data_IF_901154163284
#
_entry.id   IF_901154163284
#
_cell.length_a   1.000
_cell.length_b   1.000
_cell.length_c   1.000
_cell.angle_alpha   90.00
_cell.angle_beta   90.00
_cell.angle_gamma   90.00
#
_symmetry.space_group_name_H-M   'P 1'
#
loop_
_entity.id
_entity.type
_entity.pdbx_description
1 polymer ?
#
# COMPACT_ATOMS: atom_id res chain seq x y z
N UNK A 1 52.67 29.09 14.71
CA UNK A 1 51.25 29.39 15.03
C UNK A 1 49.90 29.29 14.16
N UNK A 2 50.37 29.43 12.98
CA UNK A 2 49.57 29.61 11.68
C UNK A 2 49.19 27.87 11.02
N UNK A 3 50.10 26.75 11.77
CA UNK A 3 50.02 25.38 11.40
C UNK A 3 49.10 24.79 12.44
N UNK A 4 49.42 25.23 13.97
CA UNK A 4 48.40 24.59 14.94
C UNK A 4 46.78 25.26 14.87
N UNK A 5 46.27 26.68 14.30
CA UNK A 5 45.38 27.19 14.53
C UNK A 5 44.86 26.10 13.41
N UNK A 6 45.40 25.60 12.28
CA UNK A 6 44.68 24.65 10.87
C UNK A 6 44.55 23.71 11.25
N UNK A 7 45.35 22.70 11.97
CA UNK A 7 44.96 21.86 12.81
C UNK A 7 44.09 21.55 13.58
N UNK A 8 43.83 22.33 14.61
CA UNK A 8 42.43 22.64 15.32
C UNK A 8 41.44 22.75 14.56
N UNK A 9 41.27 23.20 14.03
CA UNK A 9 40.10 24.36 13.31
C UNK A 9 39.37 22.28 12.09
N UNK A 10 40.67 21.95 11.41
CA UNK A 10 40.23 20.58 10.79
C UNK A 10 39.70 19.56 11.85
N UNK A 11 40.04 19.42 13.08
CA UNK A 11 39.83 18.85 14.10
C UNK A 11 38.35 18.91 14.74
N UNK A 12 38.38 20.48 14.92
CA UNK A 12 37.01 20.55 15.25
C UNK A 12 35.48 20.65 14.06
N UNK A 13 36.01 20.33 12.70
CA UNK A 13 35.06 20.17 11.57
C UNK A 13 35.18 18.49 11.39
N UNK A 14 36.15 17.77 11.50
CA UNK A 14 35.97 16.65 11.17
C UNK A 14 35.62 15.99 12.85
N UNK A 15 35.20 16.94 14.14
CA UNK A 15 34.80 16.32 15.12
C UNK A 15 32.73 16.49 14.59
N UNK A 16 32.66 17.53 14.26
CA UNK A 16 31.37 18.15 14.22
C UNK A 16 30.42 16.92 12.93
N UNK A 17 31.16 16.80 11.96
CA UNK A 17 30.94 15.91 11.34
C UNK A 17 30.90 14.53 11.50
N UNK A 18 31.60 13.90 12.29
CA UNK A 18 31.79 12.38 12.82
C UNK A 18 30.59 12.41 13.79
N UNK A 19 29.90 13.80 14.79
CA UNK A 19 29.14 13.91 15.60
C UNK A 19 27.70 13.90 15.12
N UNK A 20 27.57 14.35 13.53
CA UNK A 20 26.32 14.85 12.53
C UNK A 20 25.99 13.37 12.15
N UNK A 21 27.08 12.72 11.42
CA UNK A 21 27.09 11.26 11.32
C UNK A 21 26.31 10.19 12.36
N UNK A 22 27.01 10.00 13.72
CA UNK A 22 26.85 9.07 14.73
C UNK A 22 25.20 9.49 15.31
N UNK A 23 24.77 10.91 14.98
CA UNK A 23 23.58 11.34 15.27
C UNK A 23 22.82 10.97 14.26
N UNK A 24 22.57 11.30 13.05
CA UNK A 24 21.99 10.48 11.66
C UNK A 24 21.73 9.37 11.63
N UNK A 25 22.92 7.99 12.21
CA UNK A 25 23.09 7.14 12.31
C UNK A 25 22.29 6.39 13.47
N UNK A 26 22.22 6.88 14.57
CA UNK A 26 21.68 6.57 15.58
C UNK A 26 19.77 6.99 15.69
N UNK A 27 19.39 8.13 14.76
CA UNK A 27 18.41 8.66 14.32
C UNK A 27 17.63 8.07 13.74
N UNK A 28 18.38 7.11 12.48
CA UNK A 28 18.46 6.00 11.90
C UNK A 28 17.63 4.74 12.11
N UNK A 29 18.16 4.17 13.17
CA UNK A 29 18.55 3.19 14.31
C UNK A 29 17.00 3.21 14.82
N UNK A 30 16.71 4.62 15.48
CA UNK A 30 15.45 4.50 15.97
C UNK A 30 14.53 4.53 15.10
N UNK A 31 14.21 4.93 14.10
CA UNK A 31 13.33 5.09 13.30
C UNK A 31 13.07 3.54 13.32
N UNK A 32 14.13 3.21 12.75
CA UNK A 32 13.84 1.55 12.09
C UNK A 32 13.33 0.78 13.00
N UNK A 33 13.46 1.13 14.36
CA UNK A 33 12.79 0.51 15.62
C UNK A 33 11.45 0.69 15.94
N UNK A 34 10.86 1.39 15.28
CA UNK A 34 9.40 2.11 15.58
C UNK A 34 8.12 1.08 14.88
N UNK A 35 8.20 0.46 13.25
CA UNK A 35 7.22 -0.39 13.32
C UNK A 35 6.82 -1.78 13.74
N UNK A 36 5.77 -1.50 13.77
CA UNK A 36 5.40 -3.55 13.76
C UNK A 36 5.95 -4.15 12.96
N UNK A 37 7.37 -4.82 13.09
CA UNK A 37 7.66 -5.74 12.19
C UNK A 37 6.62 -7.34 12.09
N UNK A 38 6.06 -7.59 11.20
CA UNK A 38 6.28 -9.02 10.67
C UNK A 38 7.46 -10.10 11.15
N UNK A 39 7.80 -10.78 11.90
CA UNK A 39 8.68 -11.46 11.78
C UNK A 39 8.90 -13.02 10.96
N UNK A 40 7.66 -13.04 10.80
CA UNK A 40 7.73 -14.14 9.40
C UNK A 40 8.15 -14.39 8.45
N UNK A 41 8.98 -13.42 7.83
CA UNK A 41 10.16 -12.74 6.65
C UNK A 41 9.06 -13.12 5.56
N UNK A 42 10.36 -13.14 4.47
CA UNK A 42 9.45 -12.97 3.33
C UNK A 42 8.36 -13.98 2.72
N UNK A 43 7.72 -13.36 1.85
CA UNK A 43 6.77 -14.79 1.60
C UNK A 43 7.14 -15.47 0.04
N UNK A 44 7.04 -16.51 0.19
CA UNK A 44 7.93 -17.37 -1.14
C UNK A 44 6.43 -17.18 -2.56
N UNK A 45 7.12 -17.24 -3.15
CA UNK A 45 6.25 -17.55 -4.45
C UNK A 45 6.11 -18.60 -4.15
N UNK A 46 4.87 -19.00 -4.76
CA UNK A 46 3.91 -20.78 -5.05
C UNK A 46 4.65 -20.73 -6.30
N UNK A 47 5.52 -21.70 -6.65
CA UNK A 47 6.25 -21.62 -8.49
C UNK A 47 5.58 -23.06 -8.86
N UNK A 48 5.08 -24.14 -7.90
CA UNK A 48 4.14 -25.41 -7.83
C UNK A 48 2.59 -25.24 -7.99
N UNK A 49 1.97 -24.99 -9.36
CA UNK A 49 0.37 -24.41 -9.29
C UNK A 49 -0.37 -25.45 -9.75
N UNK A 50 0.86 -26.63 -10.54
CA UNK A 50 -0.30 -27.50 -11.54
C UNK A 50 -1.07 -28.88 -10.71
N UNK A 51 -0.78 -28.44 -9.13
CA UNK A 51 -1.68 -29.62 -8.44
C UNK A 51 -2.68 -29.27 -7.47
N UNK A 52 -3.44 -27.98 -7.82
CA UNK A 52 -4.47 -27.33 -7.38
C UNK A 52 -5.87 -28.04 -7.70
N UNK A 53 -6.41 -28.90 -7.34
CA UNK A 53 -7.19 -29.43 -7.35
C UNK A 53 -9.20 -28.26 -7.66
N UNK A 54 -8.85 -27.47 -6.38
CA UNK A 54 -9.88 -26.75 -5.92
C UNK A 54 -9.92 -25.31 -6.85
N UNK A 55 -8.87 -25.47 -7.74
CA UNK A 55 -9.07 -23.99 -8.26
C UNK A 55 -10.00 -24.07 -9.78
N UNK A 56 -11.00 -23.22 -10.07
CA UNK A 56 -11.48 -22.83 -11.08
C UNK A 56 -10.91 -23.05 -12.29
N UNK A 57 -11.14 -23.80 -13.68
CA UNK A 57 -10.57 -23.50 -14.82
C UNK A 57 -10.47 -22.23 -15.24
N UNK A 58 -11.23 -21.24 -15.23
CA UNK A 58 -10.99 -20.00 -15.84
C UNK A 58 -9.19 -19.20 -15.18
N UNK A 59 -9.30 -19.49 -14.11
CA UNK A 59 -7.74 -18.79 -13.14
C UNK A 59 -6.86 -19.90 -12.97
N UNK A 60 -7.05 -20.98 -14.21
CA UNK A 60 -5.65 -21.57 -13.90
C UNK A 60 -5.53 -21.65 -15.52
N UNK A 61 -6.10 -20.69 -16.26
CA UNK A 61 -5.30 -20.19 -17.42
C UNK A 61 -4.08 -19.14 -17.12
N UNK A 62 -4.51 -18.17 -16.15
CA UNK A 62 -3.63 -16.83 -16.00
C UNK A 62 -2.74 -17.78 -14.90
N UNK A 63 -3.22 -18.43 -14.77
CA UNK A 63 -1.45 -19.18 -13.39
C UNK A 63 -0.95 -20.57 -13.99
N UNK A 64 -1.00 -20.33 -15.47
CA UNK A 64 0.24 -21.13 -16.18
C UNK A 64 1.03 -19.93 -16.93
N UNK A 65 0.92 -18.68 -16.29
CA UNK A 65 1.48 -17.27 -16.80
C UNK A 65 3.18 -17.63 -15.79
N UNK A 66 4.04 -17.56 -16.31
CA UNK A 66 5.31 -17.28 -15.09
C UNK A 66 5.12 -16.28 -14.04
N UNK A 67 5.18 -16.28 -12.66
CA UNK A 67 5.19 -15.10 -12.20
C UNK A 67 6.40 -14.32 -12.65
N UNK A 68 5.71 -13.12 -12.82
CA UNK A 68 6.41 -11.89 -12.84
C UNK A 68 7.83 -11.30 -11.92
N UNK A 69 8.69 -11.40 -12.23
CA UNK A 69 9.95 -10.98 -11.47
C UNK A 69 10.88 -9.98 -12.46
N UNK A 70 10.80 -8.76 -11.49
CA UNK A 70 11.69 -7.48 -12.24
C UNK A 70 12.89 -6.72 -11.24
N UNK A 71 13.99 -7.15 -10.87
CA UNK A 71 14.72 -6.46 -10.04
C UNK A 71 14.64 -5.08 -10.07
N UNK A 72 14.32 -4.44 -10.85
CA UNK A 72 14.29 -3.30 -11.34
C UNK A 72 13.41 -2.28 -10.85
N UNK A 73 11.77 -3.38 -10.13
CA UNK A 73 10.29 -3.10 -10.17
C UNK A 73 10.67 -3.85 -8.61
N UNK A 74 10.26 -2.86 -7.15
CA UNK A 74 9.90 -3.27 -5.97
C UNK A 74 8.26 -3.34 -5.78
N UNK A 75 7.78 -3.98 -5.71
CA UNK A 75 6.40 -4.22 -5.54
C UNK A 75 6.41 -4.35 -3.77
N UNK A 76 5.48 -3.36 -3.24
CA UNK A 76 4.64 -3.44 -2.08
C UNK A 76 3.62 -3.32 -2.07
N UNK A 77 2.90 -4.20 -1.08
CA UNK A 77 1.26 -4.13 -1.50
C UNK A 77 0.54 -3.18 0.22
N UNK A 78 0.27 -2.10 -0.37
CA UNK A 78 -0.18 -1.09 0.83
C UNK A 78 -1.90 -1.33 1.23
N UNK A 79 -1.81 -1.43 2.04
CA UNK A 79 -2.90 -2.06 2.78
C UNK A 79 -3.97 -1.68 3.96
N UNK A 80 -5.03 -0.81 3.41
CA UNK A 80 -5.81 -0.15 4.11
C UNK A 80 -7.07 -1.13 5.22
N UNK A 81 -6.86 -1.13 6.33
CA UNK A 81 -7.70 -2.45 6.92
C UNK A 81 -8.28 -1.60 8.18
N UNK A 82 -9.89 -2.02 8.35
CA UNK A 82 -11.15 -1.75 9.30
C UNK A 82 -10.89 -2.53 10.44
N UNK A 83 -9.53 -2.40 10.72
CA UNK A 83 -9.79 -3.41 12.47
C UNK A 83 -10.10 -2.59 13.72
N UNK A 84 -10.83 -3.19 13.78
CA UNK A 84 -11.74 -2.59 15.26
C UNK A 84 -10.79 -2.89 16.31
N UNK A 85 -10.51 -4.20 16.13
CA UNK A 85 -9.81 -4.98 17.89
C UNK A 85 -8.82 -6.01 17.36
N UNK A 86 -8.14 -6.14 18.49
CA UNK A 86 -6.67 -7.21 18.47
C UNK A 86 -7.04 -8.08 17.78
N UNK A 87 -8.32 -8.73 17.88
CA UNK A 87 -8.83 -10.19 17.93
C UNK A 87 -8.91 -10.85 16.84
N UNK A 88 -8.86 -9.81 15.66
CA UNK A 88 -9.30 -10.10 14.08
C UNK A 88 -8.46 -8.98 13.07
N UNK A 89 -8.00 -9.87 11.93
CA UNK A 89 -7.49 -9.15 11.13
C UNK A 89 -8.38 -7.96 10.15
N UNK A 90 -9.21 -7.60 10.26
CA UNK A 90 -10.29 -6.32 9.94
C UNK A 90 -10.55 -7.08 8.35
N UNK A 91 -11.36 -6.27 7.77
CA UNK A 91 -11.73 -6.10 6.26
C UNK A 91 -10.03 -5.14 5.77
N UNK A 92 -9.53 -5.90 4.30
CA UNK A 92 -8.98 -4.79 3.93
C UNK A 92 -9.99 -4.38 2.88
N UNK A 93 -10.18 -3.30 3.29
CA UNK A 93 -11.09 -2.27 2.25
C UNK A 93 -9.83 -1.44 1.35
N UNK A 94 -9.06 -1.24 1.35
CA UNK A 94 -8.15 -0.74 0.24
C UNK A 94 -6.88 -1.59 0.19
N UNK A 95 -6.60 -1.82 -1.41
CA UNK A 95 -5.10 -2.90 -1.57
C UNK A 95 -5.05 -2.00 -3.06
N UNK A 96 -3.69 -1.69 -2.55
CA UNK A 96 -3.07 -0.97 -3.45
C UNK A 96 -1.27 -1.58 -3.35
N UNK A 97 -1.44 -1.87 -4.75
CA UNK A 97 0.24 -2.46 -5.31
C UNK A 97 1.02 -1.10 -5.87
N UNK A 98 1.71 -0.34 -4.62
CA UNK A 98 2.99 0.00 -4.97
C UNK A 98 4.22 -0.20 -5.91
N UNK A 99 4.39 -0.06 -7.12
CA UNK A 99 5.33 -0.63 -7.80
C UNK A 99 6.32 0.35 -8.20
N UNK A 100 7.38 0.64 -7.36
CA UNK A 100 8.68 1.30 -7.73
C UNK A 100 9.55 0.78 -9.34
N UNK A 101 9.55 1.68 -9.98
CA UNK A 101 10.34 1.09 -11.56
C UNK A 101 11.37 1.99 -11.13
N UNK A 102 12.66 1.43 -10.90
CA UNK A 102 13.98 2.20 -10.69
C UNK A 102 14.24 2.57 -11.99
N UNK A 103 14.18 2.26 -13.34
CA UNK A 103 14.66 2.27 -14.61
C UNK A 103 14.07 3.50 -15.35
N UNK A 104 12.70 3.35 -15.52
CA UNK A 104 11.98 4.53 -15.79
C UNK A 104 11.20 5.85 -14.68
N UNK A 105 11.94 6.17 -13.20
CA UNK A 105 11.18 7.06 -12.46
C UNK A 105 10.09 6.94 -11.73
N UNK A 106 9.36 5.96 -11.58
CA UNK A 106 8.18 6.07 -11.84
C UNK A 106 7.62 4.84 -10.14
N UNK A 107 6.18 5.61 -10.10
CA UNK A 107 5.51 4.93 -9.03
C UNK A 107 4.17 4.49 -9.80
N UNK A 108 4.36 3.20 -9.70
CA UNK A 108 2.63 2.87 -10.29
C UNK A 108 1.76 2.38 -9.62
N UNK A 109 0.51 2.98 -8.98
CA UNK A 109 -0.37 2.58 -8.51
C UNK A 109 -1.59 1.75 -8.99
N UNK A 110 -1.51 0.30 -8.42
CA UNK A 110 -2.44 -0.56 -9.07
C UNK A 110 -3.31 -1.06 -7.70
N UNK A 111 -4.65 -0.69 -7.99
CA UNK A 111 -5.91 -0.64 -7.32
C UNK A 111 -6.50 -2.07 -8.00
N UNK A 112 -6.21 -2.85 -6.98
CA UNK A 112 -7.56 -4.20 -6.72
C UNK A 112 -8.88 -3.82 -5.82
N UNK A 113 -9.67 -4.49 -7.00
CA UNK A 113 -10.94 -4.42 -6.69
C UNK A 113 -11.48 -5.20 -5.56
N UNK A 114 -11.53 -5.19 -4.33
CA UNK A 114 -11.57 -5.95 -2.85
C UNK A 114 -12.97 -7.19 -3.53
N UNK A 115 -13.60 -7.46 -4.34
CA UNK A 115 -14.76 -8.33 -4.44
C UNK A 115 -14.43 -9.02 -5.92
N UNK A 116 -13.14 -9.10 -6.19
CA UNK A 116 -12.75 -10.53 -7.69
C UNK A 116 -12.56 -11.64 -6.69
N UNK A 117 -13.05 -12.42 -7.71
CA UNK A 117 -13.32 -13.78 -7.18
C UNK A 117 -12.08 -14.61 -7.63
N UNK A 118 -11.17 -14.80 -5.90
CA UNK A 118 -9.74 -15.43 -6.47
C UNK A 118 -9.67 -16.81 -6.05
N UNK A 119 -8.62 -17.45 -6.16
CA UNK A 119 -8.37 -18.69 -5.21
C UNK A 119 -7.39 -18.36 -4.57
N UNK A 120 -7.83 -18.63 -3.19
CA UNK A 120 -7.58 -18.71 -2.11
C UNK A 120 -6.64 -19.89 -1.43
N UNK A 121 -5.29 -20.03 -1.02
CA UNK A 121 -4.55 -20.80 -0.41
C UNK A 121 -5.27 -21.04 0.89
N UNK A 122 -4.92 -22.68 1.32
CA UNK A 122 -5.08 -23.29 2.33
C UNK A 122 -4.53 -23.06 3.54
N UNK A 123 -3.78 -22.00 3.67
CA UNK A 123 -2.75 -21.06 4.42
C UNK A 123 -3.41 -19.83 5.25
N UNK A 124 -4.82 -20.23 6.19
CA UNK A 124 -5.63 -19.43 7.07
C UNK A 124 -5.35 -19.51 7.98
N UNK A 125 -5.45 -18.49 9.61
CA UNK A 125 -5.81 -18.54 10.69
C UNK A 125 -6.07 -19.76 11.16
N UNK A 126 -5.61 -20.73 12.18
CA UNK A 126 -6.83 -21.68 12.84
C UNK A 126 -8.11 -21.45 12.68
N UNK A 127 -8.17 -19.81 13.33
CA UNK A 127 -9.46 -19.63 14.13
C UNK A 127 -10.72 -19.15 12.81
N UNK A 128 -10.18 -19.29 11.67
CA UNK A 128 -10.45 -18.72 10.24
C UNK A 128 -11.11 -20.02 9.33
N UNK A 129 -10.26 -21.63 9.97
CA UNK A 129 -10.05 -22.58 9.08
C UNK A 129 -11.65 -22.98 8.69
N UNK A 130 -12.58 -22.89 9.32
CA UNK A 130 -14.09 -23.40 9.19
C UNK A 130 -14.84 -22.59 7.78
N UNK A 131 -14.17 -21.40 8.26
CA UNK A 131 -15.44 -20.17 6.62
C UNK A 131 -13.96 -20.31 5.23
N UNK A 132 -12.89 -20.99 5.42
CA UNK A 132 -12.05 -20.82 4.24
C UNK A 132 -12.72 -22.02 3.10
N UNK A 133 -13.02 -21.46 1.94
CA UNK A 133 -13.21 -21.67 1.08
C UNK A 133 -12.05 -21.41 -0.41
N UNK A 134 -11.85 -22.14 -1.11
CA UNK A 134 -11.04 -22.42 -1.96
C UNK A 134 -10.97 -21.05 -3.26
N UNK A 135 -12.56 -20.51 -3.29
CA UNK A 135 -12.32 -19.57 -4.41
C UNK A 135 -13.39 -18.62 -3.01
N UNK A 136 -12.99 -17.41 -3.27
CA UNK A 136 -13.54 -16.14 -2.67
C UNK A 136 -13.40 -14.78 -3.01
N UNK A 137 -13.77 -13.89 -2.61
CA UNK A 137 -13.73 -12.06 -2.78
C UNK A 137 -12.46 -11.84 -2.20
N UNK A 138 -11.54 -11.10 -2.70
CA UNK A 138 -10.02 -11.04 -2.69
C UNK A 138 -10.02 -10.76 -0.74
N UNK A 139 -10.52 -9.64 -0.69
CA UNK A 139 -10.91 -9.18 0.46
C UNK A 139 -10.89 -10.64 1.54
N UNK A 140 -12.01 -11.53 1.43
CA UNK A 140 -11.68 -12.33 2.44
C UNK A 140 -10.26 -13.13 3.07
N UNK A 141 -9.38 -13.13 1.80
CA UNK A 141 -7.89 -13.32 2.41
C UNK A 141 -7.41 -12.66 3.07
N UNK A 142 -7.62 -11.18 3.24
CA UNK A 142 -7.03 -10.44 4.33
C UNK A 142 -7.91 -11.38 6.34
N UNK A 143 -9.40 -11.31 5.66
CA UNK A 143 -9.81 -11.76 6.95
C UNK A 143 -9.29 -12.57 7.28
N UNK A 144 -9.02 -13.49 7.09
CA UNK A 144 -8.91 -15.31 7.11
C UNK A 144 -7.34 -15.35 7.72
N UNK A 145 -6.43 -15.01 7.00
CA UNK A 145 -4.83 -14.96 7.27
C UNK A 145 -4.01 -13.88 7.22
N UNK A 146 -4.41 -12.47 7.49
CA UNK A 146 -3.75 -11.07 7.43
C UNK A 146 -3.84 -10.85 5.60
N UNK A 147 -2.24 -10.18 6.27
CA UNK A 147 -1.50 -9.45 5.29
C UNK A 147 -0.93 -10.57 4.21
N UNK A 148 -0.14 -11.57 4.81
CA UNK A 148 0.71 -12.73 4.75
C UNK A 148 -0.15 -13.19 3.69
N UNK A 149 -1.46 -14.08 3.90
CA UNK A 149 -2.60 -14.74 3.23
C UNK A 149 -3.25 -14.03 1.93
N UNK A 150 -3.06 -12.52 2.17
CA UNK A 150 -3.40 -11.91 1.00
C UNK A 150 -2.73 -11.64 0.02
N UNK A 151 -0.70 -10.93 0.40
CA UNK A 151 0.30 -11.29 -0.23
C UNK A 151 -0.25 -12.71 -1.37
N UNK A 152 0.00 -14.30 -0.79
CA UNK A 152 0.34 -15.51 -0.95
C UNK A 152 -1.17 -15.42 -2.06
N UNK A 153 -2.64 -14.67 -2.26
CA UNK A 153 -3.53 -14.51 -2.96
C UNK A 153 -3.25 -14.03 -4.10
N UNK A 154 -2.89 -12.57 -3.97
CA UNK A 154 -2.16 -11.88 -4.82
C UNK A 154 -1.62 -12.70 -6.26
N UNK A 155 0.01 -13.09 -5.12
CA UNK A 155 1.29 -13.76 -5.95
C UNK A 155 0.76 -15.07 -6.89
N UNK A 156 -0.39 -15.45 -6.37
CA UNK A 156 -1.21 -16.65 -7.03
C UNK A 156 -1.59 -16.70 -8.05
N UNK A 157 -2.48 -15.35 -8.14
CA UNK A 157 -3.78 -14.96 -9.14
C UNK A 157 -3.25 -13.99 -10.43
N UNK A 158 -2.35 -13.03 -9.68
CA UNK A 158 -2.00 -11.65 -10.58
C UNK A 158 -0.55 -12.46 -10.84
N UNK A 159 -0.32 -13.64 -10.99
CA UNK A 159 1.38 -13.87 -11.16
C UNK A 159 2.63 -12.68 -11.06
N UNK A 160 2.42 -12.23 -9.94
CA UNK A 160 3.07 -10.90 -9.84
C UNK A 160 3.99 -11.32 -8.19
N UNK A 161 5.53 -10.80 -8.38
CA UNK A 161 6.24 -11.50 -7.10
C UNK A 161 5.94 -9.91 -6.42
N UNK A 162 5.25 -10.14 -5.17
CA UNK A 162 4.66 -9.11 -4.40
C UNK A 162 5.01 -9.85 -3.09
N UNK A 163 6.36 -9.92 -2.48
CA UNK A 163 6.50 -10.36 -1.33
C UNK A 163 6.45 -9.45 -0.20
N UNK A 164 6.70 -8.46 -0.08
CA UNK A 164 6.34 -7.26 1.49
C UNK A 164 5.12 -6.20 0.47
N UNK A 165 4.52 -5.80 2.48
CA UNK A 165 3.24 -5.06 2.22
C UNK A 165 4.01 -3.56 3.72
N UNK A 166 3.23 -3.09 3.42
CA UNK A 166 2.66 -2.02 4.55
C UNK A 166 1.18 -2.06 5.12
N UNK A 167 1.06 -2.27 5.99
CA UNK A 167 -0.68 -2.10 6.49
C UNK A 167 -0.53 -0.61 7.50
N UNK A 168 -1.67 -0.19 7.15
CA UNK A 168 -2.43 0.76 7.84
C UNK A 168 -3.61 0.57 8.44
N UNK A 169 -4.16 0.82 9.79
CA UNK A 169 -5.36 0.70 10.50
C UNK A 169 -5.84 2.31 10.17
N UNK A 170 -7.30 2.46 10.31
CA UNK A 170 -7.92 3.48 9.97
C UNK A 170 -7.71 4.50 11.38
N UNK A 171 -7.32 4.32 12.30
CA UNK A 171 -6.84 5.48 13.45
C UNK A 171 -5.68 5.81 13.10
N UNK A 172 -4.58 4.80 12.66
CA UNK A 172 -3.61 5.43 12.61
C UNK A 172 -3.45 6.25 11.32
N UNK A 173 -4.19 5.69 10.22
CA UNK A 173 -4.20 6.36 8.76
C UNK A 173 -4.53 8.31 9.44
N UNK A 174 -6.01 8.48 10.14
CA UNK A 174 -5.97 9.77 10.55
C UNK A 174 -4.86 10.60 11.27
N UNK A 175 -3.89 9.72 12.20
CA UNK A 175 -2.97 10.31 12.52
C UNK A 175 -1.92 10.74 11.38
N UNK A 176 -1.51 9.76 10.93
CA UNK A 176 -0.36 10.17 9.75
C UNK A 176 -1.03 11.51 8.91
N UNK A 177 -2.49 11.51 8.29
CA UNK A 177 -2.65 12.84 7.49
C UNK A 177 -2.30 14.14 8.25
N UNK A 178 -3.17 14.38 9.87
CA UNK A 178 -2.90 15.07 10.78
C UNK A 178 -1.73 15.51 10.63
N UNK A 179 -0.71 14.83 11.23
CA UNK A 179 0.74 14.99 11.29
C UNK A 179 1.31 15.80 10.17
N UNK A 180 1.20 15.39 8.84
CA UNK A 180 1.21 15.98 7.62
C UNK A 180 1.09 17.46 7.24
N UNK A 181 -0.20 17.79 8.34
CA UNK A 181 -0.83 18.96 8.59
C UNK A 181 -1.95 19.01 7.61
N UNK A 182 -2.48 17.52 7.09
CA UNK A 182 -3.79 17.56 5.99
C UNK A 182 -3.01 17.51 4.89
N UNK A 183 -4.27 17.00 3.47
CA UNK A 183 -3.96 16.84 2.21
C UNK A 183 -4.74 17.74 1.11
N UNK A 184 -4.33 18.03 0.40
CA UNK A 184 -5.25 18.70 -0.62
C UNK A 184 -6.09 18.11 -1.33
N UNK A 185 -7.30 18.38 -1.50
CA UNK A 185 -8.14 17.47 -2.43
C UNK A 185 -8.79 18.18 -3.18
N UNK A 186 -9.39 17.86 -4.69
CA UNK A 186 -10.52 18.96 -4.97
C UNK A 186 -11.65 17.93 -4.97
N UNK A 187 -12.41 18.58 -4.48
CA UNK A 187 -14.41 17.28 -4.02
C UNK A 187 -15.06 18.37 -4.70
N UNK A 188 -15.94 17.44 -5.35
CA UNK A 188 -16.93 17.53 -6.54
C UNK A 188 -17.97 17.87 -5.41
N UNK A 189 -18.94 18.95 -5.76
CA UNK A 189 -20.55 18.84 -4.83
C UNK A 189 -20.73 17.94 -4.11
N UNK A 190 -21.29 17.27 -4.65
CA UNK A 190 -21.75 15.94 -4.19
C UNK A 190 -20.71 15.30 -3.02
N UNK A 191 -19.60 15.08 -3.08
CA UNK A 191 -18.57 14.67 -1.92
C UNK A 191 -18.71 15.74 -1.36
N UNK A 192 -18.23 16.86 -1.15
CA UNK A 192 -18.63 17.77 -0.60
C UNK A 192 -20.03 17.97 0.49
N UNK A 193 -21.46 17.60 -0.07
CA UNK A 193 -22.76 17.52 0.60
C UNK A 193 -22.48 15.99 1.27
N UNK A 194 -21.98 15.30 0.62
CA UNK A 194 -21.90 13.70 1.44
C UNK A 194 -21.24 14.06 3.00
N UNK A 195 -19.87 14.92 2.97
CA UNK A 195 -19.11 14.92 3.73
C UNK A 195 -19.77 15.71 5.00
N UNK A 196 -20.35 17.29 4.32
CA UNK A 196 -20.96 18.15 5.12
C UNK A 196 -22.27 17.61 6.32
N UNK A 197 -22.95 15.94 5.72
CA UNK A 197 -23.96 15.48 6.11
C UNK A 197 -23.24 14.65 7.09
N UNK A 198 -22.10 14.17 7.44
CA UNK A 198 -21.12 13.46 8.14
C UNK A 198 -20.68 14.71 9.57
N UNK A 199 -20.87 15.96 9.21
CA UNK A 199 -20.66 16.84 10.35
C UNK A 199 -19.02 17.49 9.90
N UNK A 200 -18.64 17.26 8.99
CA UNK A 200 -17.54 17.70 8.25
C UNK A 200 -17.73 19.52 7.54
N UNK A 201 -16.83 20.49 7.69
CA UNK A 201 -16.76 21.37 7.24
C UNK A 201 -16.59 21.72 6.00
N UNK A 202 -16.52 21.31 5.02
CA UNK A 202 -16.18 21.24 3.74
C UNK A 202 -16.86 22.23 2.27
N UNK A 203 -16.35 22.47 1.44
CA UNK A 203 -17.15 22.66 0.32
C UNK A 203 -16.68 22.39 -0.87
N UNK A 204 -17.54 22.41 -2.38
CA UNK A 204 -16.58 22.36 -3.36
C UNK A 204 -15.62 23.07 -3.39
N UNK A 205 -14.36 22.14 -4.91
CA UNK A 205 -13.35 22.82 -4.78
C UNK A 205 -12.33 22.43 -4.15
N UNK A 206 -10.94 23.09 -4.22
CA UNK A 206 -9.92 22.65 -3.66
C UNK A 206 -10.32 22.66 -2.06
N UNK A 207 -9.92 21.74 -1.34
CA UNK A 207 -10.18 21.26 -0.17
C UNK A 207 -9.18 21.17 1.20
N UNK A 208 -8.20 21.65 2.37
CA UNK A 208 -7.27 21.12 3.05
C UNK A 208 -8.16 19.98 3.77
N UNK A 209 -8.54 18.79 3.49
CA UNK A 209 -8.91 17.57 4.54
C UNK A 209 -7.72 17.29 5.62
N UNK A 210 -8.51 17.37 6.68
CA UNK A 210 -7.95 17.03 7.94
C UNK A 210 -7.81 15.06 8.05
N UNK A 211 -7.57 14.32 9.32
CA UNK A 211 -7.54 13.23 9.24
C UNK A 211 -9.17 12.10 9.11
N UNK A 212 -9.64 12.65 9.96
CA UNK A 212 -11.35 12.10 10.18
C UNK A 212 -12.02 12.51 8.81
N UNK A 213 -11.70 13.72 8.09
CA UNK A 213 -12.57 14.19 7.05
C UNK A 213 -11.88 13.49 5.37
N UNK A 214 -10.71 13.12 5.79
CA UNK A 214 -9.71 12.74 4.90
C UNK A 214 -10.91 11.09 4.62
N UNK A 215 -10.17 10.53 5.57
CA UNK A 215 -10.51 8.91 6.22
C UNK A 215 -12.00 8.77 5.52
N UNK A 216 -13.01 10.01 5.69
CA UNK A 216 -14.56 9.85 5.67
C UNK A 216 -14.87 9.99 3.79
N UNK A 217 -13.60 10.96 3.16
CA UNK A 217 -13.65 11.25 1.80
C UNK A 217 -13.36 9.55 1.01
N UNK A 218 -12.69 9.30 1.68
CA UNK A 218 -11.16 8.12 0.84
C UNK A 218 -12.60 6.51 0.69
N UNK A 219 -13.38 6.90 1.82
CA UNK A 219 -14.58 5.51 2.57
C UNK A 219 -16.16 5.83 1.89
N UNK A 220 -16.08 6.95 1.11
CA UNK A 220 -17.55 7.44 0.39
C UNK A 220 -18.01 6.53 -0.46
N UNK A 221 -18.94 5.95 -0.54
CA UNK A 221 -19.56 4.62 -1.33
C UNK A 221 -20.84 5.07 -1.51
N UNK A 222 -22.41 5.85 -0.85
CA UNK A 222 -23.82 6.06 -1.07
C UNK A 222 -24.19 6.93 -2.26
N UNK A 223 -22.79 7.81 -2.64
CA UNK A 223 -23.24 9.12 -4.13
C UNK A 223 -22.67 8.00 -5.54
N UNK A 224 -21.59 6.98 -5.18
CA UNK A 224 -21.57 6.31 -6.78
C UNK A 224 -20.97 5.21 -6.62
N UNK A 225 -19.84 4.51 -7.33
CA UNK A 225 -19.85 2.99 -7.57
C UNK A 225 -18.67 2.72 -6.53
N UNK A 226 -18.57 1.69 -6.54
CA UNK A 226 -17.04 1.12 -5.46
C UNK A 226 -15.70 1.70 -6.20
N UNK A 227 -15.86 1.61 -7.33
CA UNK A 227 -14.52 1.93 -8.32
C UNK A 227 -14.10 3.23 -7.88
N UNK A 228 -15.39 4.43 -7.72
CA UNK A 228 -15.33 5.79 -7.67
C UNK A 228 -14.34 6.15 -6.38
N UNK A 229 -14.75 5.23 -5.30
CA UNK A 229 -14.32 4.69 -4.14
C UNK A 229 -12.83 4.44 -3.81
N UNK A 230 -12.71 3.53 -4.92
CA UNK A 230 -11.28 3.23 -4.99
C UNK A 230 -10.05 4.13 -5.62
N UNK A 231 -10.74 5.54 -6.78
CA UNK A 231 -10.55 6.32 -6.88
C UNK A 231 -10.05 7.49 -6.03
N UNK A 232 -10.74 7.42 -5.20
CA UNK A 232 -10.32 8.50 -3.80
C UNK A 232 -9.29 8.29 -3.40
N UNK A 233 -9.27 6.73 -2.63
CA UNK A 233 -8.17 6.01 -2.19
C UNK A 233 -7.08 6.51 -2.88
N UNK A 234 -6.81 6.65 -3.91
CA UNK A 234 -5.28 6.83 -4.93
C UNK A 234 -5.19 8.25 -4.75
N UNK A 235 -6.22 9.00 -5.20
CA UNK A 235 -5.86 10.42 -4.79
C UNK A 235 -5.66 10.97 -3.59
N UNK A 236 -5.98 10.48 -2.49
CA UNK A 236 -5.76 10.52 -1.11
C UNK A 236 -4.12 10.23 -0.90
N UNK A 237 -3.72 9.03 -1.48
CA UNK A 237 -2.54 8.88 -1.37
C UNK A 237 -1.59 9.61 -2.15
N UNK A 238 -1.84 9.79 -3.56
CA UNK A 238 -0.94 11.05 -4.43
C UNK A 238 -1.01 12.46 -3.85
N UNK A 239 -2.13 12.98 -2.83
CA UNK A 239 -2.16 14.08 -2.14
C UNK A 239 -1.23 14.12 -1.23
N UNK A 240 -1.36 12.98 -0.40
CA UNK A 240 0.22 12.34 0.51
C UNK A 240 1.54 12.40 0.06
N UNK A 241 1.40 11.87 -1.11
CA UNK A 241 3.58 11.99 -1.20
C UNK A 241 3.26 13.62 -2.10
N UNK A 242 2.69 13.76 -2.73
CA UNK A 242 2.93 15.61 -3.06
C UNK A 242 3.07 16.25 -1.82
N UNK A 243 2.18 16.15 -0.71
CA UNK A 243 2.36 16.82 0.49
C UNK A 243 3.72 16.58 1.11
N UNK A 244 3.88 15.31 0.82
CA UNK A 244 5.71 15.21 1.49
C UNK A 244 6.34 15.67 0.44
N UNK A 245 6.42 15.71 -0.70
CA UNK A 245 7.26 16.09 -1.37
C UNK A 245 7.81 17.61 -1.18
N UNK A 246 6.29 18.49 -0.54
CA UNK A 246 6.51 19.69 -0.69
C UNK A 246 7.12 20.52 1.22
N UNK A 247 7.36 18.95 2.13
CA UNK A 247 7.40 19.47 2.96
C UNK A 247 9.08 20.03 3.05
N UNK A 248 9.25 20.87 3.97
CA UNK A 248 10.46 21.04 4.28
C UNK A 248 11.65 20.45 4.90
N UNK A 249 12.83 19.54 4.93
CA UNK A 249 13.50 19.07 5.29
C UNK A 249 13.93 18.82 6.58
N UNK A 250 13.38 19.70 7.61
CA UNK A 250 13.26 19.89 8.92
C UNK A 250 12.37 19.35 9.29
N UNK A 251 11.07 18.92 8.49
CA UNK A 251 10.12 18.59 9.26
C UNK A 251 9.69 16.81 9.09
N UNK A 252 10.06 16.91 8.06
CA UNK A 252 10.25 15.50 7.49
C UNK A 252 10.93 14.01 8.40
N UNK A 253 11.82 14.40 9.65
CA UNK A 253 12.36 13.46 10.50
C UNK A 253 10.92 13.18 11.44
N UNK A 254 10.12 13.95 11.87
CA UNK A 254 8.62 13.84 12.79
C UNK A 254 7.83 13.15 12.40
N UNK A 255 7.42 13.77 10.91
CA UNK A 255 6.67 12.75 10.08
C UNK A 255 6.82 11.69 9.96
N UNK A 256 8.20 11.27 9.45
CA UNK A 256 8.76 9.66 9.30
C UNK A 256 8.53 9.14 10.55
N UNK A 257 8.52 9.67 11.89
CA UNK A 257 8.98 9.06 12.99
C UNK A 257 7.08 8.54 13.36
N UNK A 258 6.17 9.35 12.97
CA UNK A 258 4.93 9.11 13.03
C UNK A 258 4.27 8.01 12.34
N UNK A 259 4.44 7.88 10.38
CA UNK A 259 4.79 7.49 9.65
C UNK A 259 4.59 5.97 10.56
N UNK A 260 6.15 5.93 11.02
CA UNK A 260 6.97 4.53 11.68
C UNK A 260 6.32 3.92 12.20
N UNK A 261 5.85 4.39 13.31
CA UNK A 261 4.98 4.12 14.96
C UNK A 261 3.67 3.65 14.18
N UNK A 262 2.93 3.99 13.28
CA UNK A 262 1.59 3.94 13.11
C UNK A 262 1.51 2.85 11.80
N UNK A 263 2.64 2.13 11.20
CA UNK A 263 2.56 1.11 10.18
C UNK A 263 3.03 -0.21 10.84
N UNK A 264 2.32 -1.28 10.43
CA UNK A 264 2.44 -3.15 9.96
C UNK A 264 3.62 -3.28 8.66
N UNK A 265 4.08 -4.27 9.26
CA UNK A 265 5.01 -4.46 7.90
C UNK A 265 6.16 -5.34 7.98
N UNK A 266 6.36 -6.33 6.89
CA UNK A 266 7.27 -7.70 6.50
C UNK A 266 8.39 -7.33 5.93
N UNK A 267 8.79 -5.64 5.69
CA UNK A 267 9.59 -5.44 5.06
C UNK A 267 10.66 -5.16 6.33
N UNK A 268 12.14 -5.62 5.94
CA UNK A 268 13.42 -5.66 7.14
C UNK A 268 13.74 -4.62 7.42
N UNK A 269 14.50 -4.33 8.24
CA UNK A 269 14.83 -2.65 8.58
C UNK A 269 15.90 -2.48 7.62
N UNK A 270 16.42 -3.17 6.93
CA UNK A 270 17.47 -2.75 5.97
C UNK A 270 16.62 -2.21 4.62
N UNK A 271 15.65 -2.82 4.34
CA UNK A 271 15.18 -2.49 3.17
C UNK A 271 14.59 -1.14 3.36
N UNK A 272 13.74 -1.03 4.75
CA UNK A 272 12.98 0.00 5.08
C UNK A 272 14.13 1.58 5.35
N UNK A 273 15.69 1.21 5.32
CA UNK A 273 16.21 2.09 5.76
C UNK A 273 16.75 2.79 3.71
N UNK A 274 16.57 1.56 2.74
CA UNK A 274 16.75 1.51 1.70
C UNK A 274 16.32 2.68 1.56
N UNK A 275 14.91 2.33 1.54
CA UNK A 275 13.64 3.40 0.95
C UNK A 275 13.86 4.71 1.74
N UNK A 276 14.25 5.12 3.07
CA UNK A 276 14.22 6.43 3.43
C UNK A 276 15.51 7.31 2.92
N UNK A 277 16.83 6.19 2.81
CA UNK A 277 18.04 7.29 2.57
C UNK A 277 17.40 7.38 0.51
N UNK A 278 16.80 6.66 0.16
CA UNK A 278 16.53 6.99 -1.46
C UNK A 278 15.24 8.12 -1.56
N UNK A 279 14.50 8.74 -0.46
CA UNK A 279 13.24 9.49 -0.34
C UNK A 279 13.56 10.60 -1.45
N UNK A 280 14.84 11.54 -1.15
CA UNK A 280 15.29 12.24 -2.17
C UNK A 280 14.87 11.90 -3.43
N UNK A 281 15.77 10.92 -4.58
CA UNK A 281 15.34 10.27 -5.69
C UNK A 281 13.93 10.44 -6.08
N UNK A 282 12.88 9.71 -5.22
CA UNK A 282 11.62 9.07 -5.48
C UNK A 282 10.40 10.14 -4.89
N UNK A 283 11.18 11.72 -4.60
CA UNK A 283 10.56 12.61 -4.73
C UNK A 283 10.01 13.09 -5.74
N UNK A 284 11.21 13.23 -7.25
CA UNK A 284 11.00 13.55 -8.65
C UNK A 284 10.27 12.45 -9.03
N UNK A 285 9.83 11.09 -8.88
CA UNK A 285 9.30 9.85 -9.51
C UNK A 285 7.99 10.11 -9.90
N UNK A 286 7.56 10.11 -11.60
CA UNK A 286 5.93 10.36 -11.06
C UNK A 286 5.17 8.85 -11.14
N UNK A 287 3.90 9.50 -10.95
CA UNK A 287 2.79 9.08 -10.65
C UNK A 287 1.72 8.45 -11.64
N UNK A 288 1.87 7.15 -11.86
CA UNK A 288 0.51 6.30 -12.94
C UNK A 288 -0.77 5.54 -12.04
N UNK A 289 -1.40 5.77 -12.80
CA UNK A 289 -2.35 4.90 -11.63
C UNK A 289 -3.60 4.02 -12.78
N UNK A 290 -3.59 2.82 -12.18
CA UNK A 290 -4.70 1.81 -12.83
C UNK A 290 -5.56 1.15 -11.92
N UNK A 291 -6.43 0.68 -12.05
CA UNK A 291 -7.43 -0.34 -11.45
C UNK A 291 -7.78 -1.94 -12.43
N UNK A 292 -7.19 -2.48 -11.21
CA UNK A 292 -8.21 -4.07 -11.25
C UNK A 292 -9.12 -4.60 -10.84
N UNK A 293 -10.04 -5.17 -11.82
CA UNK A 293 -9.80 -5.88 -13.11
C UNK A 293 -10.09 -4.18 -14.24
N UNK A 294 -9.75 -4.77 -15.35
CA UNK A 294 -9.65 -3.71 -16.25
C UNK A 294 -11.18 -3.74 -16.91
N UNK A 295 -11.62 -2.45 -17.30
CA UNK A 295 -13.05 -2.30 -17.79
C UNK A 295 -13.66 -3.60 -18.83
N UNK A 296 -12.92 -3.70 -19.50
CA UNK A 296 -12.99 -4.75 -20.73
C UNK A 296 -13.17 -6.04 -20.42
N UNK A 297 -12.38 -6.26 -19.49
CA UNK A 297 -12.24 -7.83 -19.32
C UNK A 297 -12.42 -8.23 -17.83
N UNK A 298 -14.05 -8.31 -17.47
CA UNK A 298 -14.98 -7.81 -16.14
C UNK A 298 -15.71 -8.76 -16.52
N UNK A 299 -15.99 -9.34 -15.11
CA UNK A 299 -18.21 -9.61 -15.59
C UNK A 299 -18.23 -9.69 -14.22
N UNK A 300 -19.54 -8.92 -14.04
CA UNK A 300 -20.10 -8.81 -12.57
C UNK A 300 -21.02 -10.10 -12.60
N UNK A 301 -20.91 -10.74 -11.26
CA UNK A 301 -22.02 -11.82 -11.37
C UNK A 301 -22.45 -11.98 -9.69
N UNK A 302 -23.15 -12.98 -9.31
CA UNK A 302 -23.45 -13.13 -7.97
C UNK A 302 -23.41 -14.85 -7.57
N UNK A 303 -22.72 -14.89 -6.42
CA UNK A 303 -22.20 -15.93 -5.81
C UNK A 303 -23.28 -16.86 -5.50
N UNK A 304 -23.32 -18.16 -4.94
CA UNK A 304 -24.29 -19.04 -4.35
C UNK A 304 -25.08 -18.08 -3.57
N UNK A 305 -24.67 -17.70 -2.52
CA UNK A 305 -25.10 -17.13 -1.18
C UNK A 305 -25.36 -15.57 -1.71
N UNK A 306 -25.52 -14.74 -2.80
CA UNK A 306 -26.19 -14.00 -3.17
C UNK A 306 -25.31 -12.56 -3.45
N UNK A 307 -23.86 -13.08 -3.13
CA UNK A 307 -22.91 -11.99 -2.79
C UNK A 307 -22.50 -11.71 -4.08
N UNK A 308 -22.37 -10.30 -4.43
CA UNK A 308 -21.80 -9.78 -5.64
C UNK A 308 -20.40 -9.75 -5.84
N UNK A 309 -19.66 -10.66 -7.28
CA UNK A 309 -18.55 -10.37 -7.17
C UNK A 309 -18.07 -9.92 -8.88
N UNK A 310 -16.62 -10.35 -8.97
CA UNK A 310 -16.48 -9.83 -10.26
C UNK A 310 -15.65 -11.05 -10.46
N UNK A 311 -15.50 -11.99 -12.08
CA UNK A 311 -15.14 -12.77 -12.51
C UNK A 311 -14.32 -11.90 -13.84
N UNK A 312 -13.26 -12.69 -13.96
CA UNK A 312 -12.40 -11.34 -14.67
C UNK A 312 -11.23 -12.26 -15.95
N UNK A 313 -11.06 -12.27 -16.86
CA UNK A 313 -9.60 -12.84 -17.83
C UNK A 313 -8.83 -12.86 -16.84
N UNK A 314 -8.38 -13.57 -16.75
CA UNK A 314 -6.92 -13.70 -16.18
C UNK A 314 -5.95 -13.03 -16.74
N UNK A 315 -5.46 -13.84 -18.03
CA UNK A 315 -4.42 -13.74 -19.12
C UNK A 315 -4.84 -12.33 -19.36
N UNK A 316 -5.28 -11.21 -19.96
CA UNK A 316 -5.48 -10.10 -19.72
C UNK A 316 -5.23 -9.12 -18.92
N UNK A 317 -5.76 -8.97 -17.68
CA UNK A 317 -5.58 -8.48 -16.65
C UNK A 317 -4.36 -8.76 -16.02
N UNK A 318 -3.61 -10.02 -15.89
CA UNK A 318 -2.33 -9.79 -15.82
C UNK A 318 -1.27 -9.39 -16.43
N UNK A 319 -1.44 -9.70 -17.72
CA UNK A 319 -0.93 -8.94 -19.15
C UNK A 319 -0.90 -7.23 -18.91
N UNK A 320 -2.06 -6.78 -18.46
CA UNK A 320 -2.16 -5.31 -18.66
C UNK A 320 -1.44 -4.98 -17.14
N UNK A 321 -1.20 -5.20 -16.19
CA UNK A 321 -0.62 -5.27 -14.86
C UNK A 321 0.86 -5.04 -15.03
N UNK A 322 1.12 -6.29 -15.98
CA UNK A 322 2.99 -5.72 -15.74
C UNK A 322 3.39 -5.03 -17.08
N UNK A 323 2.12 -4.46 -18.14
CA UNK A 323 2.63 -3.38 -19.08
C UNK A 323 2.40 -2.21 -18.51
N UNK A 324 1.47 -2.17 -17.38
CA UNK A 324 1.83 -0.84 -16.59
C UNK A 324 2.87 -0.89 -16.00
N UNK A 325 3.54 -1.48 -15.10
CA UNK A 325 4.60 -1.34 -14.04
C UNK A 325 5.29 -1.21 -14.94
N UNK A 326 5.56 -1.72 -16.13
CA UNK A 326 7.02 -1.73 -16.89
C UNK A 326 7.11 -0.65 -17.48
N UNK A 327 6.07 0.68 -17.60
CA UNK A 327 6.38 2.10 -18.09
C UNK A 327 6.97 2.75 -17.29
#
# INVERSE_FOLDING_TARGET
MRKSKIAITLGLVVGIVLSAFAFLFGYTRYLLSLPTYDTEGTIPIETNLEQLPDVEPEMKEGMKIPVYNNPQIHNILLIGSDRRDDKSYGRSDSMILLSINEKTDKFHLTSFQRTIWVSIPKDTDPRYQRYWSPNNALNAAHTWGGPRLLLKTIQRNFRLDVQHYVKVDFKNFVKVIDRVGGVEIELTEAEASHLRGQGHQVTAGKQLLKGDACLAYSRIRRIDSDWKRMGRQRTVIEALIKKMRSMSPLSLPRVLEDIMRNLETNLTPGQLQSYIFNVLKYRKYEIDQMFVPIEQHKARTKTKSGHEVYKINWVKNIEAIRAFIEQ
#
